data_IF_312911805928
#
_entry.id   IF_312911805928
#
_cell.length_a   1.000
_cell.length_b   1.000
_cell.length_c   1.000
_cell.angle_alpha   90.00
_cell.angle_beta   90.00
_cell.angle_gamma   90.00
#
_symmetry.space_group_name_H-M   'P 1'
#
loop_
_entity.id
_entity.type
_entity.pdbx_description
1 polymer ?
#
# COMPACT_ATOMS: atom_id res chain seq x y z
N UNK A 1 -2.06 25.63 -29.48
CA UNK A 1 -2.92 25.78 -28.04
C UNK A 1 -3.72 24.78 -27.92
N UNK A 2 -3.48 23.73 -27.91
CA UNK A 2 -4.64 22.81 -27.01
C UNK A 2 -5.10 23.01 -25.76
N UNK A 3 -6.42 23.26 -25.54
CA UNK A 3 -6.62 23.11 -24.27
C UNK A 3 -6.72 21.46 -24.21
N UNK A 4 -6.70 21.13 -23.55
CA UNK A 4 -7.31 19.51 -22.63
C UNK A 4 -8.15 20.01 -21.90
N UNK A 5 -9.32 19.39 -22.04
CA UNK A 5 -10.32 19.51 -20.41
C UNK A 5 -10.01 18.71 -19.97
N UNK A 6 -9.35 18.04 -19.75
CA UNK A 6 -8.80 16.95 -18.67
C UNK A 6 -7.68 17.37 -18.06
N UNK A 7 -7.28 17.60 -16.82
CA UNK A 7 -5.94 17.69 -16.27
C UNK A 7 -5.16 16.62 -16.25
N UNK A 8 -5.43 15.37 -16.39
CA UNK A 8 -4.36 14.35 -16.82
C UNK A 8 -4.18 14.08 -18.55
N UNK A 9 -4.35 14.97 -19.47
CA UNK A 9 -4.60 14.79 -20.47
C UNK A 9 -2.99 14.17 -21.23
N UNK A 10 -2.22 15.47 -20.80
CA UNK A 10 -0.49 15.38 -20.88
C UNK A 10 0.07 13.79 -20.25
N UNK A 11 -0.09 13.33 -19.25
CA UNK A 11 0.23 12.58 -18.25
C UNK A 11 -0.29 11.42 -18.72
N UNK A 12 -1.10 10.84 -19.81
CA UNK A 12 -1.89 9.64 -20.45
C UNK A 12 -0.58 9.13 -21.74
N UNK A 13 0.30 9.66 -22.56
CA UNK A 13 0.81 9.74 -23.28
C UNK A 13 2.50 8.73 -22.32
N UNK A 14 2.76 9.26 -20.91
CA UNK A 14 3.86 9.12 -20.35
C UNK A 14 2.85 7.34 -19.48
N UNK A 15 1.72 7.13 -19.53
CA UNK A 15 1.31 5.96 -18.58
C UNK A 15 2.42 4.54 -18.97
N UNK A 16 2.36 4.60 -20.51
CA UNK A 16 3.24 2.88 -20.30
C UNK A 16 4.64 3.29 -19.47
N UNK A 17 5.06 4.01 -19.39
CA UNK A 17 6.70 4.29 -18.44
C UNK A 17 6.62 4.34 -16.82
N UNK A 18 5.50 3.98 -16.72
CA UNK A 18 4.97 4.02 -15.45
C UNK A 18 4.46 2.42 -15.06
N UNK A 19 4.18 1.62 -16.07
CA UNK A 19 4.26 0.55 -15.91
C UNK A 19 5.54 -0.50 -15.50
N UNK A 20 5.91 -0.42 -14.78
CA UNK A 20 6.93 -0.78 -14.61
C UNK A 20 7.31 -2.71 -14.01
N UNK A 21 7.86 -3.89 -14.27
CA UNK A 21 8.23 -4.88 -13.19
C UNK A 21 8.67 -4.80 -11.68
N UNK A 22 8.33 -5.19 -10.84
CA UNK A 22 8.35 -4.98 -9.66
C UNK A 22 9.56 -5.25 -9.69
N UNK A 23 10.74 -5.08 -8.10
CA UNK A 23 11.93 -5.32 -8.66
C UNK A 23 12.75 -4.59 -7.68
N UNK A 24 13.96 -5.33 -6.92
CA UNK A 24 14.33 -4.81 -5.71
C UNK A 24 14.11 -5.13 -4.49
N UNK A 25 14.37 -4.28 -3.47
CA UNK A 25 14.05 -5.02 -2.01
C UNK A 25 12.31 -4.83 -1.82
N UNK A 26 11.65 -5.17 -0.54
CA UNK A 26 9.93 -4.50 -0.61
C UNK A 26 10.03 -3.39 -0.63
N UNK A 27 10.40 -2.70 -0.55
CA UNK A 27 10.28 -0.89 -0.47
C UNK A 27 10.22 -0.85 -1.94
N UNK A 28 11.42 -1.55 -2.84
CA UNK A 28 11.36 -1.08 -3.97
C UNK A 28 10.59 -2.01 -5.23
N UNK A 29 10.20 -2.84 -4.54
CA UNK A 29 8.82 -3.82 -5.02
C UNK A 29 7.55 -3.39 -5.29
N UNK A 30 7.32 -2.69 -3.82
CA UNK A 30 6.20 -1.73 -3.76
C UNK A 30 6.17 -0.38 -3.87
N UNK A 31 7.19 0.33 -4.58
CA UNK A 31 7.77 1.66 -5.05
C UNK A 31 7.16 1.24 -6.89
N UNK A 32 6.88 -0.25 -6.95
CA UNK A 32 6.83 -0.02 -8.54
C UNK A 32 5.70 -1.18 -8.73
N UNK A 33 4.97 -1.96 -7.65
CA UNK A 33 3.51 -2.58 -7.35
C UNK A 33 2.77 -1.51 -7.51
N UNK A 34 2.58 -0.91 -6.92
CA UNK A 34 1.46 0.62 -6.33
C UNK A 34 1.15 1.07 -7.96
N UNK A 35 1.85 2.19 -8.52
CA UNK A 35 1.60 2.62 -9.77
C UNK A 35 0.81 1.58 -11.21
N UNK A 36 0.96 0.39 -11.12
CA UNK A 36 0.64 -0.77 -11.44
C UNK A 36 -1.03 -0.79 -11.27
N UNK A 37 -1.51 -0.59 -10.13
CA UNK A 37 -2.86 -0.75 -9.53
C UNK A 37 -3.71 0.29 -10.21
N UNK A 38 -2.91 1.60 -9.48
CA UNK A 38 -3.44 2.88 -9.45
C UNK A 38 -3.74 2.72 -11.15
N UNK A 39 -3.09 2.74 -11.92
CA UNK A 39 -2.96 2.67 -13.39
C UNK A 39 -4.27 2.12 -14.16
N UNK A 40 -4.63 0.84 -13.38
CA UNK A 40 -5.55 -0.22 -13.87
C UNK A 40 -6.80 1.05 -13.36
N UNK A 41 -7.20 1.04 -12.10
CA UNK A 41 -7.60 2.12 -11.71
C UNK A 41 -8.48 2.89 -12.42
N UNK A 42 -7.36 3.93 -13.02
CA UNK A 42 -7.57 4.68 -13.44
C UNK A 42 -8.38 4.50 -14.88
N UNK A 43 -7.67 3.44 -15.84
CA UNK A 43 -8.29 2.81 -16.82
C UNK A 43 -9.53 2.79 -17.18
N UNK A 44 -9.86 2.11 -15.78
CA UNK A 44 -10.86 1.49 -15.67
C UNK A 44 -12.27 2.52 -15.17
N UNK A 45 -11.87 3.59 -14.43
CA UNK A 45 -12.43 4.80 -14.05
C UNK A 45 -13.24 5.52 -15.45
N UNK A 46 -11.63 6.07 -16.45
CA UNK A 46 -12.13 6.31 -17.80
C UNK A 46 -12.36 5.39 -18.96
N UNK A 47 -13.06 4.24 -18.22
CA UNK A 47 -13.13 3.58 -20.17
C UNK A 47 -12.72 3.08 -21.03
N UNK A 48 -11.38 3.18 -20.41
CA UNK A 48 -10.30 3.04 -21.62
C UNK A 48 -10.32 1.58 -21.71
N UNK A 49 -9.99 1.24 -22.98
CA UNK A 49 -10.12 0.20 -23.82
C UNK A 49 -8.52 -0.39 -24.22
N UNK A 50 -7.46 0.24 -23.44
CA UNK A 50 -6.15 -0.12 -23.64
C UNK A 50 -5.97 -1.57 -23.25
N UNK A 51 -6.11 -2.75 -23.30
CA UNK A 51 -6.12 -4.14 -22.83
C UNK A 51 -4.62 -4.54 -23.30
N UNK A 52 -3.74 -3.89 -23.42
CA UNK A 52 -2.03 -4.69 -24.08
C UNK A 52 -1.89 -3.87 -22.76
N UNK A 53 -1.83 -2.67 -21.99
CA UNK A 53 -1.64 -2.08 -21.14
C UNK A 53 -1.54 -2.50 -19.76
N UNK A 54 -3.41 -3.21 -19.50
CA UNK A 54 -4.18 -3.59 -18.58
C UNK A 54 -3.28 -4.62 -18.62
N UNK A 55 -3.17 -5.66 -19.58
CA UNK A 55 -2.65 -6.81 -19.26
C UNK A 55 -1.24 -7.31 -18.74
N UNK A 56 -0.67 -6.18 -19.33
CA UNK A 56 0.82 -5.82 -18.53
C UNK A 56 1.25 -5.51 -17.39
N UNK A 57 0.35 -4.83 -16.58
CA UNK A 57 0.22 -3.82 -15.48
C UNK A 57 -0.21 -5.17 -14.73
N UNK A 58 -1.44 -6.35 -15.37
CA UNK A 58 -1.54 -7.04 -14.56
C UNK A 58 -1.02 -8.25 -14.28
N UNK A 59 -0.15 -8.82 -15.17
CA UNK A 59 1.46 -9.36 -14.79
C UNK A 59 2.31 -9.49 -13.84
N UNK A 60 2.28 -7.69 -13.66
CA UNK A 60 3.37 -6.91 -13.15
C UNK A 60 2.91 -6.89 -11.51
N UNK A 61 1.47 -6.59 -11.15
CA UNK A 61 0.50 -6.82 -10.20
C UNK A 61 0.71 -8.04 -9.92
N UNK A 62 0.85 -9.58 -10.01
CA UNK A 62 0.49 -10.99 -10.08
C UNK A 62 2.12 -11.44 -9.45
N UNK A 63 2.95 -10.77 -9.87
CA UNK A 63 4.77 -11.03 -9.79
C UNK A 63 4.86 -9.71 -8.48
N UNK A 64 4.39 -8.72 -8.47
CA UNK A 64 5.13 -7.89 -7.18
C UNK A 64 4.40 -8.54 -6.27
N UNK A 65 3.32 -8.88 -5.81
CA UNK A 65 2.45 -9.68 -4.91
C UNK A 65 2.92 -10.95 -4.50
N UNK A 66 3.85 -11.82 -5.42
CA UNK A 66 4.19 -12.78 -4.88
C UNK A 66 5.72 -12.29 -4.33
N UNK A 67 6.48 -11.57 -5.10
CA UNK A 67 7.54 -11.06 -4.60
C UNK A 67 7.29 -10.15 -3.45
N UNK A 68 6.64 -9.86 -3.18
CA UNK A 68 5.62 -9.11 -1.82
C UNK A 68 5.95 -9.94 -0.82
N UNK A 69 5.35 -11.08 -0.52
CA UNK A 69 4.96 -12.27 0.10
C UNK A 69 6.66 -12.59 0.82
N UNK A 70 7.66 -12.43 0.04
CA UNK A 70 9.00 -12.95 0.58
C UNK A 70 9.71 -11.97 1.67
N UNK A 71 9.34 -10.64 1.58
CA UNK A 71 9.21 -9.56 2.62
C UNK A 71 8.85 -9.59 3.77
N UNK A 72 7.71 -10.62 3.78
CA UNK A 72 6.68 -10.76 4.99
C UNK A 72 7.68 -11.27 6.19
N UNK A 73 7.32 -10.99 7.45
CA UNK A 73 7.66 -11.39 9.24
C UNK A 73 6.73 -12.57 9.69
N UNK A 74 7.03 -13.31 9.82
CA UNK A 74 6.22 -14.57 10.98
C UNK A 74 5.13 -13.29 11.55
N UNK A 75 5.56 -12.34 12.27
CA UNK A 75 4.33 -12.14 12.75
C UNK A 75 3.17 -10.94 12.11
N UNK A 76 3.67 -10.86 10.79
CA UNK A 76 2.46 -10.58 9.89
C UNK A 76 3.15 -9.41 9.30
N UNK A 77 4.01 -9.12 9.49
CA UNK A 77 4.59 -7.41 9.61
C UNK A 77 5.69 -7.26 8.18
N UNK A 78 6.18 -6.34 7.47
CA UNK A 78 6.77 -6.40 6.07
C UNK A 78 7.89 -5.60 6.52
N UNK A 79 9.21 -5.83 6.18
CA UNK A 79 10.69 -4.80 5.64
C UNK A 79 10.84 -5.14 4.72
N UNK A 80 12.06 -4.01 4.42
CA UNK A 80 12.55 -4.13 3.06
C UNK A 80 13.38 -5.30 2.56
N UNK A 81 13.89 -5.89 4.12
CA UNK A 81 14.43 -7.23 3.12
C UNK A 81 13.94 -8.51 4.02
N UNK A 82 12.65 -8.36 4.38
CA UNK A 82 12.51 -9.35 5.57
C UNK A 82 13.02 -10.10 6.57
N UNK A 83 12.83 -11.13 6.90
CA UNK A 83 13.72 -11.78 7.73
C UNK A 83 15.45 -11.47 8.56
N UNK A 84 15.16 -10.63 7.49
CA UNK A 84 17.27 -10.39 7.30
C UNK A 84 17.07 -9.00 8.14
N UNK A 85 15.82 -8.42 8.17
CA UNK A 85 15.87 -7.19 9.37
C UNK A 85 15.09 -7.51 10.69
N UNK A 86 15.61 -7.03 11.34
CA UNK A 86 15.69 -7.08 13.01
C UNK A 86 13.91 -7.19 13.28
N UNK A 87 13.43 -6.29 12.50
CA UNK A 87 11.77 -6.29 12.33
C UNK A 87 11.13 -5.65 11.53
N UNK A 88 9.90 -5.68 11.42
CA UNK A 88 8.65 -4.89 10.55
C UNK A 88 8.86 -3.44 10.52
N UNK A 89 8.75 -2.75 9.72
CA UNK A 89 8.70 -1.21 9.14
C UNK A 89 6.77 -1.43 9.42
N UNK A 90 6.03 0.22 10.19
CA UNK A 90 5.04 0.26 10.47
C UNK A 90 4.93 0.98 9.13
N UNK A 91 5.59 1.58 7.95
CA UNK A 91 5.18 2.07 7.01
C UNK A 91 4.68 1.54 6.26
N UNK A 92 5.70 0.63 6.15
CA UNK A 92 5.72 -0.21 4.68
C UNK A 92 4.74 -1.61 4.65
N UNK A 93 4.30 -1.71 6.09
CA UNK A 93 3.63 -3.17 6.69
C UNK A 93 2.08 -2.40 6.30
N UNK A 94 2.09 -1.06 6.13
CA UNK A 94 0.81 -0.04 6.16
C UNK A 94 0.61 -0.01 4.72
N UNK A 95 1.89 0.43 3.80
CA UNK A 95 1.68 0.75 2.49
C UNK A 95 1.19 -0.86 1.94
N UNK A 96 2.21 -2.15 2.14
CA UNK A 96 1.27 -3.19 1.80
C UNK A 96 0.28 -3.49 1.68
N UNK A 97 -0.54 -3.43 3.36
CA UNK A 97 -2.10 -3.77 3.45
C UNK A 97 -2.54 -2.74 2.60
N UNK A 98 -2.28 -1.35 2.18
CA UNK A 98 -3.14 -0.58 1.11
C UNK A 98 -3.05 -0.82 0.25
N UNK A 99 -2.13 -1.17 -0.22
CA UNK A 99 -2.29 -1.24 -1.73
C UNK A 99 -2.57 -2.70 -2.19
N UNK A 100 -2.71 -3.78 -1.31
CA UNK A 100 -3.18 -5.20 -1.48
C UNK A 100 -5.15 -4.61 -1.26
N UNK A 101 -5.40 -4.17 -0.66
CA UNK A 101 -6.88 -3.81 -0.12
C UNK A 101 -7.33 -3.88 -1.40
N UNK A 102 -6.58 -2.26 -2.10
CA UNK A 102 -7.16 -2.20 -3.32
C UNK A 102 -7.19 -2.49 -4.39
N UNK A 103 -5.78 -3.63 -4.66
CA UNK A 103 -5.83 -4.21 -5.83
C UNK A 103 -6.77 -5.54 -5.59
N UNK A 104 -7.40 -5.98 -3.95
CA UNK A 104 -8.12 -6.98 -4.15
C UNK A 104 -9.47 -6.44 -4.57
N UNK A 105 -9.85 -5.46 -4.16
CA UNK A 105 -11.32 -4.63 -4.10
C UNK A 105 -11.50 -4.22 -5.60
N UNK A 106 -10.45 -4.16 -6.43
CA UNK A 106 -10.46 -3.79 -7.36
C UNK A 106 -10.77 -5.33 -8.72
N UNK A 107 -10.71 -6.21 -8.37
CA UNK A 107 -11.08 -7.76 -8.67
C UNK A 107 -8.98 -8.29 -9.59
N UNK A 108 -7.99 -7.54 -9.03
CA UNK A 108 -7.02 -7.56 -10.33
C UNK A 108 -6.34 -8.75 -9.27
N UNK A 109 -6.05 -9.13 -7.93
CA UNK A 109 -5.46 -10.09 -7.89
C UNK A 109 -7.00 -10.30 -6.67
N UNK A 110 -6.33 -12.18 -5.66
CA UNK A 110 -7.04 -12.29 -4.89
C UNK A 110 -5.80 -12.17 -3.74
N UNK A 111 -6.26 -11.32 -2.94
CA UNK A 111 -5.44 -11.48 -2.05
C UNK A 111 -5.77 -12.45 -0.54
N UNK A 112 -5.39 -12.99 -0.07
CA UNK A 112 -5.46 -13.94 0.86
C UNK A 112 -5.61 -12.93 2.69
N UNK A 113 -6.97 -13.25 3.12
CA UNK A 113 -7.32 -12.57 4.25
C UNK A 113 -6.74 -12.61 5.23
N UNK A 114 -5.81 -13.90 5.22
CA UNK A 114 -5.08 -14.11 6.67
C UNK A 114 -4.04 -13.42 6.58
N UNK A 115 -3.55 -13.04 5.56
CA UNK A 115 -2.30 -12.62 5.04
C UNK A 115 -2.47 -10.91 5.49
N UNK A 116 -3.20 -10.62 4.66
CA UNK A 116 -4.16 -8.87 5.02
C UNK A 116 -4.19 -8.85 6.75
N UNK A 117 -5.32 -9.49 7.13
CA UNK A 117 -5.58 -9.57 8.37
C UNK A 117 -4.06 -10.08 9.72
N UNK A 118 -3.51 -10.59 9.61
CA UNK A 118 -2.07 -10.39 10.19
C UNK A 118 -0.95 -9.03 10.28
N UNK A 119 -1.50 -8.46 9.05
CA UNK A 119 -0.95 -7.31 9.15
C UNK A 119 -1.26 -5.84 9.40
N UNK A 120 -2.92 -6.29 9.54
CA UNK A 120 -3.69 -5.27 10.32
C UNK A 120 -3.53 -5.14 11.87
N UNK A 121 -3.28 -6.71 12.03
CA UNK A 121 -3.54 -6.87 13.31
C UNK A 121 -1.91 -6.39 14.18
N UNK A 122 -0.82 -6.91 13.16
CA UNK A 122 0.11 -6.03 13.49
C UNK A 122 0.58 -4.36 13.90
N UNK A 123 -0.14 -3.99 12.93
CA UNK A 123 -0.18 -2.50 12.64
C UNK A 123 -1.12 -1.72 14.51
N UNK A 124 -2.12 -2.62 14.32
CA UNK A 124 -3.25 -2.11 15.24
C UNK A 124 -1.83 -2.91 16.88
N UNK A 125 -1.18 -3.41 16.95
CA UNK A 125 -0.86 -3.93 18.37
C UNK A 125 0.50 -2.82 18.32
N UNK A 126 0.51 -2.27 17.52
CA UNK A 126 1.36 -0.69 18.30
C UNK A 126 0.91 0.52 17.86
N UNK A 127 -0.67 0.34 18.15
CA UNK A 127 -0.93 1.65 18.25
C UNK A 127 -0.93 2.24 19.90
N UNK A 128 -0.24 3.49 19.72
CA UNK A 128 0.14 4.15 21.40
C UNK A 128 -1.18 4.22 21.94
N UNK A 129 -1.34 4.81 23.13
CA UNK A 129 -2.49 5.27 24.02
C UNK A 129 -3.33 6.56 24.00
N UNK A 130 -2.68 7.02 22.77
CA UNK A 130 -2.88 8.40 22.02
C UNK A 130 -3.75 8.27 20.77
N UNK A 131 -3.76 6.83 20.43
CA UNK A 131 -4.38 6.55 19.24
C UNK A 131 -3.92 7.33 18.09
N UNK A 132 -2.40 7.41 18.16
CA UNK A 132 -1.10 7.39 17.60
C UNK A 132 -0.55 5.66 17.10
N UNK A 133 0.48 6.12 16.25
CA UNK A 133 1.18 4.53 15.19
C UNK A 133 2.21 4.95 15.85
N UNK A 134 3.20 3.98 16.52
CA UNK A 134 4.73 4.05 16.39
C UNK A 134 5.33 3.56 15.08
N UNK A 135 6.13 4.85 14.79
CA UNK A 135 6.81 4.62 13.74
C UNK A 135 8.21 3.41 14.01
N UNK A 136 7.80 2.43 13.53
CA UNK A 136 8.78 0.98 14.09
C UNK A 136 9.64 0.55 12.73
N UNK A 137 10.79 -0.28 13.01
CA UNK A 137 11.52 -0.58 11.72
C UNK A 137 12.06 0.87 11.10
N UNK A 138 13.08 0.32 9.83
CA UNK A 138 13.47 1.69 9.27
C UNK A 138 13.45 1.48 7.70
N UNK A 139 12.87 2.44 7.81
CA UNK A 139 12.33 3.02 5.95
C UNK A 139 13.80 3.12 5.64
N UNK A 140 14.00 2.77 4.03
CA UNK A 140 15.13 3.10 3.47
C UNK A 140 15.30 4.28 2.40
N UNK A 141 13.88 4.33 1.93
CA UNK A 141 13.09 5.50 0.80
C UNK A 141 12.47 6.05 1.82
N UNK A 142 12.91 7.22 2.68
CA UNK A 142 12.29 8.02 3.59
C UNK A 142 11.14 8.84 2.37
N UNK A 143 11.91 9.18 1.10
CA UNK A 143 11.12 10.12 0.20
C UNK A 143 9.77 9.77 -0.26
N UNK A 144 9.44 8.28 0.43
CA UNK A 144 8.45 7.66 -0.16
C UNK A 144 7.11 7.93 1.74
N UNK A 145 7.72 8.46 2.69
CA UNK A 145 6.77 8.69 3.79
C UNK A 145 6.35 9.65 3.74
N UNK A 146 6.18 11.11 3.10
CA UNK A 146 5.55 11.82 2.01
C UNK A 146 4.99 13.15 3.70
N UNK A 147 5.59 14.22 3.50
CA UNK A 147 4.99 14.89 4.79
C UNK A 147 5.87 15.06 5.64
N UNK A 148 6.77 14.13 6.19
CA UNK A 148 8.16 14.37 7.28
C UNK A 148 8.48 15.76 7.48
N UNK A 149 8.16 17.03 7.44
CA UNK A 149 8.51 18.22 7.96
C UNK A 149 9.34 17.68 8.62
N UNK A 150 10.89 18.96 9.28
CA UNK A 150 11.99 18.92 9.82
C UNK A 150 10.98 18.49 11.13
N UNK A 151 9.64 18.97 11.86
CA UNK A 151 9.26 18.29 13.26
C UNK A 151 8.55 16.97 13.11
N UNK A 152 9.09 16.18 13.76
CA UNK A 152 9.14 14.70 14.58
C UNK A 152 7.56 14.74 14.80
N UNK A 153 6.48 15.46 15.30
CA UNK A 153 5.09 15.65 15.34
C UNK A 153 4.76 15.72 14.11
N UNK A 154 5.12 16.00 13.14
CA UNK A 154 4.24 16.34 11.98
C UNK A 154 4.36 14.73 11.30
N UNK A 155 5.89 14.26 11.18
CA UNK A 155 5.57 12.78 10.86
C UNK A 155 4.77 11.73 11.61
N UNK A 156 4.42 12.02 12.99
CA UNK A 156 3.79 11.41 13.62
C UNK A 156 2.06 11.11 13.60
N UNK A 157 1.63 12.24 12.34
CA UNK A 157 0.54 12.86 12.39
C UNK A 157 0.48 12.19 10.81
N UNK A 158 1.31 12.15 10.11
CA UNK A 158 0.97 11.74 8.52
C UNK A 158 0.81 10.42 9.00
N UNK A 159 1.99 9.32 9.72
CA UNK A 159 2.15 8.38 9.70
C UNK A 159 0.83 7.83 9.95
N UNK A 160 0.26 8.14 10.88
CA UNK A 160 -1.01 7.67 12.09
C UNK A 160 -2.10 7.89 10.61
N UNK A 161 -2.34 9.26 10.05
CA UNK A 161 -3.67 8.88 9.13
C UNK A 161 -3.14 8.07 7.89
N UNK A 162 -1.86 7.82 7.80
CA UNK A 162 -1.83 6.49 6.64
C UNK A 162 -2.13 5.23 6.89
N UNK A 163 -1.58 5.08 8.37
CA UNK A 163 -1.98 3.74 8.69
C UNK A 163 -3.81 3.29 9.30
N UNK A 164 -4.29 4.58 9.25
CA UNK A 164 -5.48 4.68 9.41
C UNK A 164 -6.17 4.59 8.25
N UNK A 165 -6.06 5.09 7.17
CA UNK A 165 -6.29 5.00 5.80
C UNK A 165 -6.24 3.52 5.53
N UNK A 166 -5.11 2.33 5.28
CA UNK A 166 -4.74 1.45 5.41
C UNK A 166 -5.87 0.32 5.85
N UNK A 167 -6.11 0.66 7.30
CA UNK A 167 -6.37 -0.02 7.87
C UNK A 167 -8.41 -0.35 7.47
N UNK A 168 -8.57 0.91 6.90
CA UNK A 168 -10.16 1.33 6.69
C UNK A 168 -9.88 1.00 5.18
N UNK A 169 -9.09 0.97 4.86
CA UNK A 169 -9.53 0.11 3.36
C UNK A 169 -9.37 -1.79 3.16
N UNK A 170 -8.58 -1.68 4.01
CA UNK A 170 -8.59 -3.48 4.42
C UNK A 170 -10.10 -4.01 4.80
N UNK A 171 -10.36 -3.29 5.77
CA UNK A 171 -11.86 -3.13 6.20
C UNK A 171 -13.12 -3.02 4.96
N UNK A 172 -12.80 -2.33 4.12
CA UNK A 172 -13.69 -2.22 3.13
C UNK A 172 -13.61 -3.21 2.14
N UNK A 173 -12.56 -3.70 2.01
CA UNK A 173 -12.05 -5.05 1.36
C UNK A 173 -12.51 -5.82 1.15
N UNK A 174 -12.80 -6.03 2.58
CA UNK A 174 -13.43 -7.30 3.29
C UNK A 174 -11.87 -8.52 3.48
N UNK A 175 -11.01 -7.80 3.60
CA UNK A 175 -9.82 -8.48 4.14
C UNK A 175 -9.73 -8.43 5.49
N UNK A 176 -10.46 -7.63 6.54
CA UNK A 176 -10.22 -7.62 7.45
C UNK A 176 -10.97 -8.58 8.58
N UNK A 177 -11.25 -9.90 8.09
CA UNK A 177 -12.32 -10.76 8.35
C UNK A 177 -11.84 -10.89 10.02
N UNK A 178 -12.67 -10.99 10.88
CA UNK A 178 -12.57 -11.13 12.28
C UNK A 178 -11.62 -9.78 13.12
N UNK A 179 -11.47 -8.58 12.22
CA UNK A 179 -11.17 -7.22 13.23
C UNK A 179 -12.71 -6.82 14.21
N UNK A 180 -13.01 -7.69 15.15
CA UNK A 180 -14.20 -6.83 16.28
C UNK A 180 -13.98 -5.24 16.30
N UNK A 181 -15.09 -4.42 15.61
CA UNK A 181 -15.10 -3.25 15.70
C UNK A 181 -14.72 -2.36 16.83
N UNK A 182 -14.20 -3.22 18.25
CA UNK A 182 -14.01 -2.67 19.19
C UNK A 182 -12.24 -1.67 19.32
N UNK A 183 -11.73 -2.32 18.21
CA UNK A 183 -9.82 -1.96 18.46
C UNK A 183 -10.04 -0.83 17.21
N UNK A 184 -11.01 -0.64 16.27
CA UNK A 184 -11.11 0.64 15.27
C UNK A 184 -12.42 1.63 15.88
N UNK A 185 -12.77 1.38 16.51
CA UNK A 185 -13.67 2.47 18.05
C UNK A 185 -12.81 3.01 18.55
N UNK A 186 -11.86 2.83 19.49
CA UNK A 186 -11.19 2.85 19.97
C UNK A 186 -9.63 3.94 19.59
N UNK A 187 -9.73 3.57 18.05
CA UNK A 187 -8.66 4.44 17.10
C UNK A 187 -9.11 5.98 16.59
N UNK A 188 -10.66 5.75 16.91
CA UNK A 188 -11.20 6.84 16.44
C UNK A 188 -12.28 8.14 17.33
N UNK A 189 -11.29 7.82 18.91
CA UNK A 189 -12.18 7.87 19.74
C UNK A 189 -11.18 8.86 20.49
#
# INVERSE_FOLDING_TARGET
LALSGDLMGPSLEGLDSLVRLPSGCGEQNMILMAPNVYIINYLTAKRDMRSDLRDRALRFIQTGYSRELQYRHPDGSFSAFGESDDSGSTWLTAFVLKVFSQAHAAELIQVDSLIASEAAMWLLSHQTKDGSFANIGRVIHSDMMGGNGDDPKSGDLGLTAFVTTALLEARSAGLSGGMQDEALQAGLA
#
